data_IF_203605650194
#
_entry.id   IF_203605650194
#
_cell.length_a   1.000
_cell.length_b   1.000
_cell.length_c   1.000
_cell.angle_alpha   90.00
_cell.angle_beta   90.00
_cell.angle_gamma   90.00
#
_symmetry.space_group_name_H-M   'P 1'
#
loop_
_entity.id
_entity.type
_entity.pdbx_description
1 polymer ?
#
# COMPACT_ATOMS: atom_id res chain seq x y z
N UNK A 1 13.63 23.02 -0.91
CA UNK A 1 12.49 23.08 0.76
C UNK A 1 12.18 21.61 1.16
N UNK A 2 12.66 21.89 2.49
CA UNK A 2 12.47 20.43 3.40
C UNK A 2 11.20 20.12 3.53
N UNK A 3 10.72 19.18 3.26
CA UNK A 3 9.43 18.87 3.47
C UNK A 3 9.79 18.23 5.28
N UNK A 4 9.10 18.99 6.17
CA UNK A 4 8.94 18.80 7.21
C UNK A 4 7.74 17.91 7.14
N UNK A 5 8.47 16.01 7.62
CA UNK A 5 7.63 15.16 7.45
C UNK A 5 7.23 15.29 9.47
N UNK A 6 6.32 15.25 10.26
CA UNK A 6 6.24 15.22 11.15
C UNK A 6 6.65 14.04 11.95
N UNK A 7 7.07 14.23 13.41
CA UNK A 7 6.84 13.42 14.30
C UNK A 7 6.30 12.10 14.03
N UNK A 8 7.23 10.73 14.17
CA UNK A 8 6.95 9.83 13.62
C UNK A 8 5.75 8.94 14.87
N UNK A 9 6.04 9.56 16.14
CA UNK A 9 4.73 9.28 16.93
C UNK A 9 3.30 9.73 17.29
N UNK A 10 2.94 9.98 15.95
CA UNK A 10 1.80 10.66 15.86
C UNK A 10 1.00 9.84 14.72
N UNK A 11 1.16 8.86 14.10
CA UNK A 11 0.45 8.38 12.79
C UNK A 11 -0.44 8.33 12.70
N UNK A 12 -1.41 7.66 13.87
CA UNK A 12 -2.79 7.72 13.92
C UNK A 12 -3.35 8.69 13.96
N UNK A 13 -2.38 10.06 14.58
CA UNK A 13 -3.62 11.33 14.51
C UNK A 13 -3.29 12.45 13.26
N UNK A 14 -2.40 12.12 12.49
CA UNK A 14 -2.15 12.52 11.46
C UNK A 14 -3.40 12.37 10.49
N UNK A 15 -3.11 10.60 10.09
CA UNK A 15 -4.37 10.51 9.46
C UNK A 15 -5.56 11.01 9.93
N UNK A 16 -5.68 10.76 11.16
CA UNK A 16 -7.21 10.99 11.90
C UNK A 16 -7.16 12.69 11.44
N UNK A 17 -7.01 13.71 11.29
CA UNK A 17 -6.70 15.19 10.86
C UNK A 17 -7.35 14.79 9.21
N UNK A 18 -6.55 14.02 8.51
CA UNK A 18 -7.30 14.29 7.14
C UNK A 18 -8.81 13.29 7.05
N UNK A 19 -8.78 12.30 8.00
CA UNK A 19 -10.17 11.51 7.75
C UNK A 19 -11.25 12.30 8.19
N UNK A 20 -11.03 13.51 9.44
CA UNK A 20 -12.11 14.12 9.94
C UNK A 20 -11.88 15.36 9.17
N UNK A 21 -11.57 16.12 8.03
CA UNK A 21 -11.51 16.71 7.19
C UNK A 21 -12.27 16.60 6.27
N UNK A 22 -11.96 14.86 5.34
CA UNK A 22 -13.13 14.13 4.52
C UNK A 22 -14.12 13.84 4.93
N UNK A 23 -15.00 14.03 6.37
CA UNK A 23 -15.76 14.17 7.19
C UNK A 23 -16.50 15.49 6.89
N UNK A 24 -16.08 16.62 7.03
CA UNK A 24 -16.64 17.55 6.96
C UNK A 24 -16.47 18.51 5.75
N UNK A 25 -16.14 17.46 4.10
CA UNK A 25 -15.97 18.49 2.94
C UNK A 25 -16.15 17.10 2.30
N UNK A 26 -17.27 15.81 2.62
CA UNK A 26 -16.95 14.77 1.82
C UNK A 26 -17.35 14.89 0.40
N UNK A 27 -17.65 15.82 -0.23
CA UNK A 27 -17.96 16.36 -1.79
C UNK A 27 -16.86 16.48 -2.63
N UNK A 28 -15.42 16.96 -1.53
CA UNK A 28 -14.45 17.34 -2.06
C UNK A 28 -13.72 16.29 -2.82
N UNK A 29 -14.32 14.67 -2.14
CA UNK A 29 -13.10 13.86 -2.17
C UNK A 29 -14.60 12.59 -3.23
N UNK A 30 -15.68 13.22 -3.21
CA UNK A 30 -16.81 12.27 -3.36
C UNK A 30 -16.95 10.56 -3.22
N UNK A 31 -16.95 10.99 -1.54
CA UNK A 31 -17.05 9.79 -0.52
C UNK A 31 -18.36 10.25 0.02
N UNK A 32 -19.03 9.21 0.68
CA UNK A 32 -20.17 8.62 1.52
C UNK A 32 -19.68 8.80 3.43
N UNK A 33 -20.07 9.10 3.97
CA UNK A 33 -20.22 8.70 5.35
C UNK A 33 -21.49 7.94 5.77
N UNK A 34 -20.64 6.74 6.37
CA UNK A 34 -21.66 5.54 7.39
C UNK A 34 -21.74 6.09 8.60
N UNK A 35 -22.61 5.87 9.26
CA UNK A 35 -22.75 5.98 10.67
C UNK A 35 -22.75 4.45 10.98
N UNK A 36 -21.70 3.75 11.71
CA UNK A 36 -21.79 2.15 11.98
C UNK A 36 -21.70 2.24 14.11
N UNK A 37 -22.81 2.24 14.92
CA UNK A 37 -22.98 2.37 15.95
C UNK A 37 -23.06 4.34 16.07
N UNK A 38 -21.30 4.22 17.07
CA UNK A 38 -21.09 5.32 17.77
C UNK A 38 -19.68 5.89 16.33
N UNK A 39 -19.28 5.29 15.92
CA UNK A 39 -18.46 5.15 14.70
C UNK A 39 -18.62 5.85 13.20
N UNK A 40 -17.99 6.94 12.96
CA UNK A 40 -18.12 7.03 11.40
C UNK A 40 -17.10 6.26 10.34
N UNK A 41 -17.57 5.77 9.61
CA UNK A 41 -17.27 4.81 8.37
C UNK A 41 -17.21 5.43 6.58
N UNK A 42 -15.67 5.89 6.48
CA UNK A 42 -15.62 6.45 5.08
C UNK A 42 -15.65 5.65 3.94
N UNK A 43 -16.86 5.64 3.38
CA UNK A 43 -17.29 4.59 2.21
C UNK A 43 -16.17 5.54 0.62
N UNK A 44 -15.41 5.42 0.61
CA UNK A 44 -14.48 5.69 -0.83
C UNK A 44 -15.14 5.40 -2.37
N UNK A 45 -15.36 4.10 -1.99
CA UNK A 45 -15.90 3.40 -3.36
C UNK A 45 -16.89 2.22 -2.76
N UNK A 46 -17.41 1.66 -2.57
CA UNK A 46 -18.07 0.40 -2.27
C UNK A 46 -19.42 0.80 -3.23
N UNK A 47 -19.58 -0.43 -3.95
CA UNK A 47 -20.13 -0.51 -4.89
C UNK A 47 -20.47 0.77 -6.31
N UNK A 48 -19.35 1.47 -6.40
CA UNK A 48 -18.93 2.34 -7.27
C UNK A 48 -17.33 2.50 -7.81
N UNK A 49 -17.53 3.88 -8.66
CA UNK A 49 -15.99 3.74 -9.30
C UNK A 49 -15.04 4.71 -8.19
N UNK A 50 -15.95 5.75 -7.95
CA UNK A 50 -15.04 7.05 -7.48
C UNK A 50 -14.38 7.51 -8.14
N UNK A 51 -13.40 8.50 -7.53
CA UNK A 51 -12.67 9.29 -8.28
C UNK A 51 -11.28 9.42 -7.76
N UNK A 52 -10.36 9.76 -8.84
CA UNK A 52 -8.84 9.39 -8.44
C UNK A 52 -8.18 10.53 -7.46
N UNK A 53 -8.99 11.64 -6.88
CA UNK A 53 -8.89 12.38 -5.97
C UNK A 53 -9.18 11.94 -4.41
N UNK A 54 -9.85 10.78 -4.13
CA UNK A 54 -10.32 10.36 -3.44
C UNK A 54 -9.36 8.98 -3.39
N UNK A 55 -8.55 8.56 -4.52
CA UNK A 55 -7.95 7.41 -4.66
C UNK A 55 -6.68 7.98 -3.98
N UNK A 56 -6.26 9.02 -3.94
CA UNK A 56 -5.22 9.62 -3.38
C UNK A 56 -5.20 10.08 -2.05
N UNK A 57 -6.44 10.99 -2.15
CA UNK A 57 -6.55 10.48 -0.07
C UNK A 57 -6.60 9.36 0.59
N UNK A 58 -7.14 8.34 -0.03
CA UNK A 58 -6.87 7.43 1.03
C UNK A 58 -6.19 6.17 0.87
N UNK A 59 -5.06 6.47 0.02
CA UNK A 59 -3.40 6.10 -0.19
C UNK A 59 -2.57 7.10 0.98
N UNK A 60 -2.93 8.34 0.95
CA UNK A 60 -2.31 9.18 2.14
C UNK A 60 -2.49 8.49 3.71
N UNK A 61 -3.84 8.49 3.38
CA UNK A 61 -4.44 7.64 4.86
C UNK A 61 -4.14 6.34 4.88
N UNK A 62 -3.77 5.76 4.68
CA UNK A 62 -2.86 4.13 4.56
C UNK A 62 -1.42 4.64 4.92
N UNK A 63 -0.98 5.09 4.52
CA UNK A 63 0.76 5.40 4.66
C UNK A 63 0.37 6.64 6.02
N UNK A 64 0.03 6.64 6.74
CA UNK A 64 -0.35 7.66 7.52
C UNK A 64 -0.35 9.04 7.65
N UNK A 65 -0.53 9.72 6.53
CA UNK A 65 -0.01 10.49 6.03
C UNK A 65 1.72 11.33 6.08
N UNK A 66 2.25 10.24 6.11
CA UNK A 66 3.89 10.41 5.62
C UNK A 66 4.31 10.07 4.20
N UNK A 67 3.56 10.20 3.22
CA UNK A 67 4.11 10.24 1.97
C UNK A 67 3.40 11.06 1.20
N UNK A 68 3.69 11.20 0.32
CA UNK A 68 2.84 12.42 -0.88
C UNK A 68 2.71 10.94 -1.55
N UNK A 69 1.37 11.28 -2.41
CA UNK A 69 1.04 10.54 -4.20
C UNK A 69 0.40 11.54 -4.53
N UNK A 70 1.26 11.11 -5.84
CA UNK A 70 0.69 11.97 -6.87
C UNK A 70 0.25 10.86 -8.09
N UNK A 71 -0.83 11.75 -9.33
CA UNK A 71 -0.98 10.97 -10.45
C UNK A 71 -0.02 12.09 -11.28
N UNK A 72 0.95 11.34 -11.77
CA UNK A 72 1.69 11.80 -12.97
C UNK A 72 1.96 11.20 -14.67
N UNK A 73 2.39 12.21 -15.41
CA UNK A 73 2.22 12.05 -16.45
C UNK A 73 2.07 10.32 -17.24
N UNK A 74 1.30 10.05 -17.71
CA UNK A 74 1.14 8.43 -18.47
C UNK A 74 2.66 8.27 -19.02
N UNK A 75 2.79 6.81 -18.72
CA UNK A 75 3.69 6.12 -19.90
C UNK A 75 3.63 6.00 -21.06
N UNK A 76 4.25 6.29 -22.19
CA UNK A 76 3.83 6.73 -23.56
C UNK A 76 3.43 5.30 -24.12
N UNK A 77 3.73 4.07 -24.13
CA UNK A 77 3.54 2.85 -24.53
C UNK A 77 1.86 2.08 -24.16
N UNK A 78 1.46 2.44 -22.90
CA UNK A 78 0.77 2.28 -22.03
C UNK A 78 -0.39 3.38 -21.61
N UNK A 79 -0.11 4.52 -22.53
CA UNK A 79 -0.90 5.55 -22.23
C UNK A 79 -2.10 5.11 -20.89
N UNK A 80 -0.97 5.11 -19.65
CA UNK A 80 -2.04 5.30 -18.83
C UNK A 80 -1.25 5.97 -17.82
N UNK A 81 -2.17 6.91 -16.52
CA UNK A 81 -1.14 7.97 -15.87
C UNK A 81 -0.42 7.08 -14.69
N UNK A 82 0.33 7.55 -13.94
CA UNK A 82 1.14 6.58 -12.86
C UNK A 82 0.88 7.35 -11.70
N UNK A 83 0.79 6.31 -10.70
CA UNK A 83 0.86 6.88 -9.40
C UNK A 83 2.07 6.59 -9.32
N UNK A 84 2.35 7.90 -8.47
CA UNK A 84 4.22 8.13 -8.20
C UNK A 84 3.66 8.57 -6.51
N UNK A 85 4.59 7.73 -5.76
CA UNK A 85 5.15 8.20 -3.95
C UNK A 85 6.19 8.37 -3.73
N UNK A 86 6.25 9.00 -2.60
CA UNK A 86 7.28 9.63 -2.14
C UNK A 86 7.26 9.94 -0.75
N UNK A 87 8.33 9.15 0.35
CA UNK A 87 8.26 8.88 1.52
C UNK A 87 9.82 9.27 1.94
N UNK A 88 10.48 10.13 2.78
CA UNK A 88 11.15 10.30 3.82
C UNK A 88 11.35 9.31 5.14
N UNK A 89 10.46 8.46 5.36
CA UNK A 89 9.99 7.70 6.79
C UNK A 89 8.72 6.37 5.82
N UNK A 90 10.27 5.74 5.03
CA UNK A 90 9.76 4.49 4.43
C UNK A 90 9.53 3.17 5.53
N UNK A 91 9.88 3.62 6.60
CA UNK A 91 9.72 2.49 7.92
C UNK A 91 8.36 2.53 8.38
N UNK A 92 7.71 3.66 8.61
CA UNK A 92 6.76 3.74 9.43
C UNK A 92 5.91 4.25 8.57
N UNK A 93 5.92 4.88 7.13
CA UNK A 93 4.72 5.41 6.20
C UNK A 93 4.42 3.46 5.11
N UNK A 94 5.75 2.80 5.32
CA UNK A 94 4.96 1.17 4.53
C UNK A 94 5.18 0.03 5.23
N UNK A 95 5.77 0.31 6.34
CA UNK A 95 6.04 -1.27 7.20
C UNK A 95 4.98 -0.94 8.39
N UNK A 96 5.08 0.22 8.67
CA UNK A 96 4.22 0.63 10.19
C UNK A 96 2.66 0.41 9.80
N UNK A 97 2.51 1.41 8.21
CA UNK A 97 0.86 1.57 8.59
C UNK A 97 0.91 1.06 7.22
N UNK A 98 1.02 0.87 5.73
CA UNK A 98 0.84 0.88 4.87
C UNK A 98 0.61 -1.08 4.47
N UNK A 99 1.15 -1.77 4.84
CA UNK A 99 1.47 -3.22 4.94
C UNK A 99 0.19 -4.08 5.22
N UNK A 100 0.25 -4.79 3.75
CA UNK A 100 -1.55 -5.26 3.67
C UNK A 100 -1.44 -6.66 4.91
N UNK A 101 -1.00 -6.43 6.23
CA UNK A 101 -0.69 -7.41 7.07
C UNK A 101 -2.02 -8.04 7.97
N UNK A 102 -2.78 -7.47 8.31
CA UNK A 102 -4.34 -7.61 8.60
C UNK A 102 -5.21 -8.39 7.85
N UNK A 103 -5.61 -9.56 7.68
CA UNK A 103 -7.06 -10.19 6.66
C UNK A 103 -7.92 -10.15 8.41
N UNK A 104 -9.41 -9.84 7.94
CA UNK A 104 -10.63 -9.12 9.56
C UNK A 104 -11.18 -10.23 8.87
N UNK A 105 -11.14 -11.28 9.43
CA UNK A 105 -12.57 -12.21 9.17
C UNK A 105 -13.97 -11.80 10.48
N UNK A 106 -15.14 -11.72 9.95
CA UNK A 106 -16.09 -11.86 11.17
C UNK A 106 -17.43 -11.98 10.66
N UNK A 107 -17.72 -13.39 10.41
CA UNK A 107 -19.19 -13.66 10.33
C UNK A 107 -18.70 -13.66 8.49
N UNK A 108 -19.56 -12.96 7.97
CA UNK A 108 -19.27 -13.34 6.24
C UNK A 108 -18.94 -11.64 5.24
N UNK A 109 -18.28 -10.71 6.64
CA UNK A 109 -17.77 -10.02 6.37
C UNK A 109 -15.79 -10.07 6.65
N UNK A 110 -15.49 -10.06 5.35
CA UNK A 110 -13.69 -9.98 4.74
C UNK A 110 -13.16 -8.39 4.60
N UNK A 111 -12.11 -8.34 5.27
CA UNK A 111 -11.28 -7.36 4.71
C UNK A 111 -9.80 -7.09 4.92
N UNK A 112 -9.30 -6.94 3.54
CA UNK A 112 -7.53 -6.92 3.86
C UNK A 112 -7.78 -5.14 4.79
N UNK A 113 -6.72 -5.32 5.90
CA UNK A 113 -6.83 -4.17 6.59
C UNK A 113 -5.37 -3.96 6.41
N UNK A 114 -5.00 -2.48 6.66
CA UNK A 114 -4.01 -1.73 6.32
C UNK A 114 -4.24 -0.30 7.14
N UNK A 115 -3.13 0.95 7.30
CA UNK A 115 -3.10 2.07 7.51
C UNK A 115 -2.51 1.55 9.09
N UNK A 116 -2.45 2.99 9.69
CA UNK A 116 -2.04 3.16 10.81
C UNK A 116 -2.58 2.34 11.86
N UNK A 117 -3.83 1.93 12.43
CA UNK A 117 -4.42 1.27 13.10
C UNK A 117 -3.54 -0.23 13.13
N UNK A 118 -2.64 -0.34 12.45
CA UNK A 118 -2.14 -1.78 12.16
C UNK A 118 -0.62 -1.24 13.85
N UNK A 119 0.00 -0.24 13.56
CA UNK A 119 0.69 -0.45 15.09
C UNK A 119 0.38 0.10 16.50
N UNK A 120 -0.88 0.40 16.77
CA UNK A 120 -1.47 -0.03 17.83
C UNK A 120 -2.14 -1.30 18.09
N UNK A 121 -2.95 -2.36 17.27
CA UNK A 121 -2.53 -3.42 17.47
C UNK A 121 -1.44 -4.18 17.34
N UNK A 122 -0.18 -3.69 16.90
CA UNK A 122 0.77 -4.51 17.39
C UNK A 122 1.47 -6.03 17.14
N UNK A 123 0.52 -6.65 16.79
CA UNK A 123 0.47 -8.16 16.92
C UNK A 123 1.58 -8.76 15.57
N UNK A 124 1.96 -7.83 14.72
CA UNK A 124 2.97 -8.58 13.82
C UNK A 124 4.19 -8.39 13.82
N UNK A 125 4.97 -9.77 13.43
CA UNK A 125 6.48 -10.06 14.19
C UNK A 125 7.32 -8.85 13.74
N UNK A 126 7.26 -8.10 11.99
CA UNK A 126 7.57 -6.97 11.42
C UNK A 126 7.20 -5.62 12.70
N UNK A 127 6.38 -5.55 13.30
CA UNK A 127 6.02 -4.17 13.79
C UNK A 127 7.16 -4.21 15.24
N UNK A 128 7.25 -5.42 15.88
CA UNK A 128 8.14 -5.93 17.05
C UNK A 128 9.17 -5.86 17.00
N UNK A 129 9.42 -6.46 15.41
CA UNK A 129 10.78 -6.44 15.58
C UNK A 129 12.02 -4.58 14.79
N UNK A 130 11.00 -3.83 14.22
CA UNK A 130 11.70 -2.44 14.17
C UNK A 130 10.88 -1.22 14.98
N UNK A 131 10.53 -2.23 16.34
CA UNK A 131 9.63 -1.22 17.31
C UNK A 131 9.02 0.01 16.58
N UNK A 132 8.09 -0.48 15.75
CA UNK A 132 6.70 0.56 15.29
C UNK A 132 5.54 0.54 16.40
N UNK A 133 5.38 -0.63 17.08
CA UNK A 133 4.29 -0.50 17.97
C UNK A 133 4.08 0.53 18.57
N UNK A 134 2.62 1.53 18.76
CA UNK A 134 2.28 2.67 19.37
C UNK A 134 1.20 2.54 19.75
N UNK A 135 0.84 2.63 20.94
CA UNK A 135 -0.59 2.86 21.17
C UNK A 135 -1.04 4.37 20.98
N UNK A 136 -2.47 4.23 20.52
CA UNK A 136 -2.66 5.70 19.99
C UNK A 136 -4.31 5.84 20.97
N UNK A 137 -4.62 7.22 21.37
CA UNK A 137 -6.14 7.25 21.41
C UNK A 137 -7.02 7.49 20.47
N UNK A 138 -6.71 7.66 18.86
CA UNK A 138 -7.54 6.92 17.58
C UNK A 138 -6.96 5.67 16.88
N UNK A 139 -7.75 5.04 16.29
CA UNK A 139 -7.20 3.98 15.63
C UNK A 139 -7.95 4.30 14.01
N UNK A 140 -6.61 4.31 13.21
CA UNK A 140 -7.45 5.13 11.24
C UNK A 140 -6.77 3.92 10.65
N UNK A 141 -7.93 3.57 10.01
CA UNK A 141 -6.94 1.90 9.11
C UNK A 141 -8.29 2.10 7.65
N UNK A 142 -7.57 1.90 6.70
CA UNK A 142 -8.00 1.17 5.38
C UNK A 142 -8.51 -0.05 5.01
N UNK A 143 -9.65 -0.36 4.78
CA UNK A 143 -10.04 -1.67 4.52
C UNK A 143 -10.20 -1.77 3.01
N UNK A 144 -9.75 -2.63 2.28
CA UNK A 144 -10.08 -3.72 1.41
C UNK A 144 -10.77 -4.33 1.34
N UNK A 145 -12.59 -4.29 0.65
CA UNK A 145 -13.76 -4.53 1.07
C UNK A 145 -14.86 -4.16 0.14
N UNK A 146 -15.95 -5.10 -0.11
CA UNK A 146 -17.25 -4.66 -0.90
C UNK A 146 -18.26 -4.33 -0.20
N UNK A 147 -18.10 -4.46 1.02
CA UNK A 147 -18.87 -3.94 2.17
C UNK A 147 -18.22 -3.15 3.37
N UNK A 148 -19.74 -1.95 3.69
CA UNK A 148 -19.38 -1.43 5.28
C UNK A 148 -19.15 -2.34 6.28
N UNK A 149 -18.48 -2.55 7.14
CA UNK A 149 -17.98 -2.97 8.11
C UNK A 149 -19.08 -2.82 8.94
N UNK A 150 -19.92 -4.19 10.19
CA UNK A 150 -21.21 -3.41 10.67
C UNK A 150 -20.27 -3.20 12.18
N UNK A 151 -21.07 -2.99 13.35
CA UNK A 151 -20.98 -2.83 14.55
C UNK A 151 -19.94 -3.85 15.18
N UNK A 152 -20.38 -5.49 14.65
CA UNK A 152 -19.39 -6.15 15.98
C UNK A 152 -17.95 -6.12 15.00
N UNK A 153 -17.78 -5.76 13.96
CA UNK A 153 -16.35 -5.71 13.10
C UNK A 153 -15.72 -4.57 13.69
N UNK A 154 -16.09 -3.13 13.74
CA UNK A 154 -15.68 -1.92 14.48
C UNK A 154 -15.74 -2.44 16.00
N UNK A 155 -16.09 -3.03 16.63
CA UNK A 155 -16.08 -3.73 18.18
C UNK A 155 -14.63 -4.44 18.11
N UNK A 156 -14.28 -5.21 17.38
CA UNK A 156 -13.36 -6.06 17.02
C UNK A 156 -12.00 -4.96 16.90
N UNK A 157 -11.81 -4.13 15.83
CA UNK A 157 -11.18 -3.46 15.67
C UNK A 157 -10.24 -2.84 17.15
N UNK A 158 -11.43 -1.87 17.82
CA UNK A 158 -11.75 -1.11 18.53
C UNK A 158 -10.90 -2.03 19.89
N UNK A 159 -10.70 -3.46 19.98
CA UNK A 159 -10.56 -4.21 20.91
C UNK A 159 -8.83 -4.85 20.86
N UNK A 160 -8.67 -4.81 19.34
CA UNK A 160 -7.59 -5.10 18.82
C UNK A 160 -6.75 -4.05 18.81
N UNK A 161 -6.84 -2.95 18.52
CA UNK A 161 -6.03 -1.68 18.86
C UNK A 161 -5.82 -1.22 20.34
N UNK A 162 -6.76 -1.54 21.06
CA UNK A 162 -6.33 -1.05 22.68
C UNK A 162 -7.50 0.16 22.68
N UNK A 163 -8.19 0.83 21.74
CA UNK A 163 -9.33 1.99 21.41
C UNK A 163 -10.82 1.70 22.22
N UNK A 164 -11.52 2.71 22.25
CA UNK A 164 -12.86 2.43 22.11
C UNK A 164 -13.63 2.36 20.97
N UNK A 165 -14.96 2.25 20.59
CA UNK A 165 -15.46 2.01 19.11
C UNK A 165 -15.78 3.11 18.37
N UNK A 166 -16.33 4.04 19.15
CA UNK A 166 -16.38 5.35 18.66
C UNK A 166 -14.80 5.96 18.21
N UNK A 167 -13.63 5.95 19.09
CA UNK A 167 -12.25 6.24 18.36
C UNK A 167 -11.67 5.23 16.85
N UNK A 168 -12.60 4.39 16.65
CA UNK A 168 -12.40 3.87 15.25
C UNK A 168 -12.62 4.24 13.98
N UNK A 169 -11.67 4.88 13.38
CA UNK A 169 -11.56 5.76 12.10
C UNK A 169 -11.73 4.63 10.70
N UNK A 170 -12.20 4.55 10.24
CA UNK A 170 -12.17 3.53 9.05
C UNK A 170 -12.59 4.04 7.90
N UNK A 171 -11.21 4.04 6.85
CA UNK A 171 -11.86 4.06 5.32
C UNK A 171 -12.26 2.65 4.65
N UNK A 172 -13.10 2.64 3.41
CA UNK A 172 -13.51 1.72 3.00
C UNK A 172 -13.44 1.66 1.44
N UNK A 173 -12.93 1.06 0.37
CA UNK A 173 -13.02 0.55 -1.27
C UNK A 173 -12.51 -0.51 -1.41
N UNK A 174 -13.54 -0.85 -2.61
CA UNK A 174 -12.81 -2.06 -3.11
C UNK A 174 -11.71 -1.91 -3.92
N UNK A 175 -11.40 -3.11 -4.80
CA UNK A 175 -10.08 -3.27 -5.54
C UNK A 175 -10.53 -2.64 -6.74
N UNK A 176 -12.09 -2.58 -7.29
CA UNK A 176 -12.44 -2.52 -8.46
C UNK A 176 -13.02 -1.07 -8.73
N UNK A 177 -12.41 0.20 -8.06
CA UNK A 177 -12.60 1.07 -8.03
C UNK A 177 -11.05 1.80 -7.96
N UNK A 178 -11.28 3.92 -8.76
CA UNK A 178 -10.12 4.57 -8.39
C UNK A 178 -9.78 4.47 -6.70
N UNK A 179 -10.30 4.82 -5.95
CA UNK A 179 -9.73 4.53 -4.91
C UNK A 179 -8.87 3.36 -4.26
N UNK A 180 -9.70 2.09 -4.71
CA UNK A 180 -8.74 0.96 -4.31
C UNK A 180 -7.92 0.43 -5.06
N UNK A 181 -7.84 0.91 -6.50
CA UNK A 181 -6.73 0.31 -7.22
C UNK A 181 -5.66 1.56 -7.12
N UNK A 182 -5.75 3.29 -6.70
CA UNK A 182 -4.47 3.94 -6.49
C UNK A 182 -4.14 3.53 -5.46
N UNK A 183 -4.84 3.08 -4.21
CA UNK A 183 -4.07 2.90 -2.67
C UNK A 183 -3.29 1.64 -3.17
N UNK A 184 -3.20 0.53 -3.73
CA UNK A 184 -2.69 -0.44 -4.37
C UNK A 184 -1.68 -0.37 -5.21
N UNK A 185 -1.90 0.24 -5.72
CA UNK A 185 -0.60 0.96 -6.74
C UNK A 185 0.32 1.87 -5.91
N UNK A 186 -0.33 2.42 -5.06
CA UNK A 186 0.75 3.68 -4.46
C UNK A 186 1.63 2.70 -3.36
N UNK A 187 1.16 1.18 -3.18
CA UNK A 187 2.60 0.37 -2.35
C UNK A 187 3.88 -0.13 -3.26
N UNK A 188 3.82 0.51 -4.08
CA UNK A 188 5.20 0.57 -5.07
C UNK A 188 6.70 0.53 -4.11
N UNK A 189 6.73 1.31 -3.59
CA UNK A 189 7.43 1.65 -2.12
C UNK A 189 7.39 0.39 -1.03
N UNK A 190 6.51 0.51 -0.58
CA UNK A 190 5.77 -0.67 0.23
C UNK A 190 6.33 -2.29 -0.18
N UNK A 191 6.28 -2.42 -1.24
CA UNK A 191 6.49 -3.89 -1.74
C UNK A 191 8.46 -4.17 -2.12
N UNK A 192 8.82 -2.99 -2.13
CA UNK A 192 10.54 -2.85 -2.02
C UNK A 192 10.95 -3.17 -0.40
N UNK A 193 10.13 -2.58 0.29
CA UNK A 193 10.29 -2.52 1.46
C UNK A 193 10.46 -4.16 2.39
N UNK A 194 8.71 -4.58 1.59
CA UNK A 194 8.68 -6.15 1.75
C UNK A 194 9.31 -7.34 1.59
N UNK A 195 10.28 -6.69 0.23
CA UNK A 195 11.12 -7.88 -0.41
C UNK A 195 12.20 -7.73 -0.02
N UNK A 196 12.95 -6.48 0.47
CA UNK A 196 14.38 -6.18 1.40
C UNK A 196 13.91 -7.00 2.62
N UNK A 197 12.99 -6.96 3.68
CA UNK A 197 12.78 -7.56 4.86
C UNK A 197 12.86 -9.17 4.13
N UNK A 198 11.98 -9.63 3.54
CA UNK A 198 12.06 -11.22 3.11
C UNK A 198 13.54 -11.52 2.59
N UNK A 199 14.35 -10.45 2.16
CA UNK A 199 16.06 -10.81 1.64
C UNK A 199 16.94 -10.27 3.59
N UNK A 200 16.34 -9.93 4.11
CA UNK A 200 16.86 -9.87 5.61
C UNK A 200 17.67 -9.00 5.21
N UNK A 201 17.63 -7.79 4.56
CA UNK A 201 17.80 -6.03 4.52
C UNK A 201 17.86 -5.72 5.82
N UNK A 202 18.34 -4.91 6.34
CA UNK A 202 17.93 -4.29 7.46
C UNK A 202 17.39 -2.73 7.00
N UNK A 203 16.16 -3.08 7.67
CA UNK A 203 15.04 -2.05 6.69
C UNK A 203 15.56 -0.41 7.32
N UNK A 204 16.25 -0.40 8.84
CA UNK A 204 16.17 1.05 9.47
C UNK A 204 17.44 1.77 8.65
N UNK A 205 18.16 0.86 7.65
CA UNK A 205 19.01 1.65 6.64
C UNK A 205 18.43 2.49 5.27
N UNK A 206 17.41 2.21 5.48
CA UNK A 206 16.23 2.65 4.39
C UNK A 206 15.38 4.14 5.19
N UNK A 207 16.35 5.36 4.35
CA UNK A 207 16.28 6.48 4.91
C UNK A 207 15.33 7.78 4.10
N UNK A 208 14.95 6.99 2.32
CA UNK A 208 14.51 7.49 1.99
C UNK A 208 13.75 6.81 0.90
N UNK A 209 12.57 6.64 0.32
CA UNK A 209 11.93 6.13 -0.85
C UNK A 209 10.82 6.73 -1.95
N UNK A 210 10.96 6.48 -3.07
CA UNK A 210 10.36 6.90 -4.06
C UNK A 210 9.84 5.82 -5.38
N UNK A 211 8.80 5.71 -5.82
CA UNK A 211 8.26 5.01 -6.35
C UNK A 211 7.00 5.32 -7.26
N UNK A 212 7.03 4.68 -8.48
CA UNK A 212 5.77 4.97 -9.81
C UNK A 212 5.61 4.01 -9.94
N UNK A 213 4.47 3.64 -10.50
CA UNK A 213 3.87 2.52 -10.98
C UNK A 213 2.66 3.18 -12.06
N UNK A 214 1.92 2.11 -13.22
CA UNK A 214 1.36 2.78 -14.11
C UNK A 214 -0.24 2.71 -13.35
N UNK A 215 -1.00 3.69 -13.54
CA UNK A 215 -2.56 3.14 -12.73
C UNK A 215 -3.63 2.34 -14.09
N UNK A 216 -4.04 0.95 -13.49
CA UNK A 216 -4.55 -0.02 -14.90
C UNK A 216 -6.07 0.41 -15.17
N UNK A 217 -6.33 0.37 -16.14
CA UNK A 217 -7.81 0.38 -15.97
C UNK A 217 -8.56 0.19 -15.01
N UNK A 218 -9.77 0.60 -14.80
CA UNK A 218 -10.88 -0.22 -13.52
C UNK A 218 -11.49 -1.10 -13.87
N UNK A 219 -11.58 -2.37 -13.75
CA UNK A 219 -11.99 -3.35 -14.29
C UNK A 219 -13.78 -3.49 -13.85
N UNK A 220 -14.83 -4.41 -13.71
CA UNK A 220 -15.74 -4.34 -13.01
C UNK A 220 -16.18 -4.80 -11.89
N UNK A 221 -15.26 -6.19 -11.79
CA UNK A 221 -14.93 -6.92 -10.59
C UNK A 221 -13.67 -6.64 -10.08
N UNK A 222 -13.32 -7.03 -8.70
CA UNK A 222 -11.95 -6.91 -7.98
C UNK A 222 -11.13 -8.50 -8.47
N UNK A 223 -11.76 -9.06 -8.79
CA UNK A 223 -10.72 -10.28 -8.97
C UNK A 223 -9.96 -10.13 -10.40
N UNK A 224 -10.16 -9.28 -10.93
CA UNK A 224 -9.48 -8.51 -11.98
C UNK A 224 -8.51 -7.27 -11.78
N UNK A 225 -9.51 -6.61 -11.15
CA UNK A 225 -8.58 -5.21 -10.42
C UNK A 225 -7.66 -6.06 -9.66
N UNK A 226 -7.61 -6.61 -8.77
CA UNK A 226 -6.59 -7.38 -8.10
C UNK A 226 -5.41 -7.70 -8.56
N UNK A 227 -5.87 -8.68 -9.67
CA UNK A 227 -5.10 -8.73 -11.22
C UNK A 227 -4.28 -8.15 -11.48
N UNK A 228 -4.41 -7.05 -12.02
CA UNK A 228 -3.86 -5.62 -13.15
C UNK A 228 -3.27 -4.64 -11.87
N UNK A 229 -3.88 -4.64 -10.62
CA UNK A 229 -3.12 -4.04 -9.69
C UNK A 229 -1.86 -4.29 -9.34
N UNK A 230 -1.66 -5.30 -8.90
CA UNK A 230 -0.63 -6.36 -8.72
C UNK A 230 0.35 -6.52 -10.03
N UNK A 231 0.18 -7.22 -10.95
CA UNK A 231 0.38 -6.67 -12.59
C UNK A 231 1.82 -5.24 -12.29
N UNK A 232 0.88 -4.01 -11.90
CA UNK A 232 1.34 -2.93 -12.37
C UNK A 232 2.54 -2.73 -11.52
N UNK A 233 2.73 -3.26 -10.31
CA UNK A 233 3.97 -3.33 -9.60
C UNK A 233 4.45 -4.09 -9.74
N UNK A 234 4.48 -5.65 -10.05
CA UNK A 234 5.63 -6.45 -10.48
C UNK A 234 6.19 -6.23 -11.94
N UNK A 235 5.49 -5.66 -12.58
CA UNK A 235 6.08 -5.29 -14.11
C UNK A 235 6.16 -4.13 -14.49
N UNK A 236 5.50 -2.88 -13.78
CA UNK A 236 5.22 -1.81 -14.26
C UNK A 236 5.68 -0.63 -13.29
N UNK A 237 6.45 -0.60 -12.11
CA UNK A 237 6.87 -0.11 -10.76
C UNK A 237 8.43 -0.10 -10.41
N UNK A 238 9.02 1.15 -10.63
CA UNK A 238 10.34 1.38 -10.90
C UNK A 238 9.87 2.18 -8.95
N UNK A 239 11.36 1.80 -8.61
CA UNK A 239 11.51 2.33 -7.40
C UNK A 239 12.68 2.56 -6.75
N UNK A 240 13.09 4.11 -6.17
CA UNK A 240 14.19 4.51 -6.07
C UNK A 240 14.46 4.40 -4.35
N UNK A 241 15.32 3.66 -3.48
CA UNK A 241 15.69 3.93 -2.53
C UNK A 241 16.87 4.92 -2.18
N UNK A 242 16.92 5.44 -1.33
CA UNK A 242 18.03 6.08 -0.31
C UNK A 242 18.52 5.08 1.06
N UNK A 243 19.40 4.46 0.83
CA UNK A 243 20.24 4.01 2.35
C UNK A 243 20.79 4.64 2.37
N UNK A 244 21.22 4.04 4.25
CA UNK A 244 23.05 4.74 4.85
C UNK A 244 23.52 3.12 5.18
N UNK A 245 24.16 2.56 4.87
CA UNK A 245 24.65 0.93 5.18
C UNK A 245 25.72 1.18 4.31
N UNK A 246 26.62 0.22 4.46
CA UNK A 246 28.18 -0.40 3.80
C UNK A 246 27.42 -0.85 2.08
N UNK A 247 28.25 -0.90 1.41
CA UNK A 247 28.28 -1.04 -0.01
C UNK A 247 27.81 -2.59 -0.32
N UNK A 248 28.81 -3.40 0.19
CA UNK A 248 28.91 -4.89 0.44
C UNK A 248 27.35 -5.06 0.63
N UNK A 249 26.86 -4.85 1.94
CA UNK A 249 24.87 -5.06 1.97
C UNK A 249 24.53 -5.04 0.88
N UNK A 250 24.37 -4.25 0.18
CA UNK A 250 23.58 -3.60 -1.09
C UNK A 250 23.84 -4.79 -2.21
N UNK A 251 25.37 -4.48 -2.46
CA UNK A 251 25.76 -5.92 -3.60
C UNK A 251 25.13 -7.14 -3.71
N UNK A 252 25.41 -7.37 -2.13
CA UNK A 252 24.70 -9.11 -1.83
C UNK A 252 23.42 -9.13 -2.72
N UNK A 253 22.30 -8.60 -2.37
CA UNK A 253 20.98 -8.28 -2.68
C UNK A 253 20.34 -7.81 -3.48
N UNK A 254 20.87 -6.89 -4.38
CA UNK A 254 19.90 -5.86 -5.09
C UNK A 254 19.63 -6.55 -6.42
N UNK A 255 20.38 -7.62 -6.81
CA UNK A 255 19.86 -8.29 -8.34
C UNK A 255 18.70 -9.86 -7.44
N UNK A 256 18.78 -9.41 -6.48
CA UNK A 256 17.62 -10.33 -6.30
C UNK A 256 16.23 -9.81 -5.87
N UNK A 257 16.26 -8.28 -5.55
CA UNK A 257 14.91 -7.36 -5.52
C UNK A 257 14.08 -7.36 -6.16
N UNK A 258 14.20 -7.65 -7.72
CA UNK A 258 13.08 -6.96 -8.73
C UNK A 258 12.10 -8.42 -8.92
N UNK A 259 10.79 -8.04 -8.88
CA UNK A 259 10.05 -9.69 -8.89
C UNK A 259 10.75 -10.25 -10.22
N UNK A 260 11.83 -10.26 -11.03
CA UNK A 260 12.20 -10.84 -12.16
C UNK A 260 13.31 -11.76 -11.09
N UNK A 261 13.42 -11.88 -9.98
CA UNK A 261 14.16 -12.65 -9.49
C UNK A 261 13.08 -13.85 -8.97
N UNK A 262 11.93 -13.90 -8.99
CA UNK A 262 10.90 -15.02 -8.80
C UNK A 262 10.69 -15.71 -9.95
N UNK A 263 10.79 -17.47 -9.57
CA UNK A 263 10.65 -18.39 -10.81
C UNK A 263 9.24 -18.12 -11.49
N UNK A 264 8.08 -17.37 -10.65
CA UNK A 264 7.05 -16.81 -11.17
C UNK A 264 6.60 -15.44 -12.07
N UNK A 265 7.69 -15.27 -12.39
CA UNK A 265 7.74 -14.14 -13.27
C UNK A 265 7.68 -14.65 -14.79
N UNK A 266 6.95 -13.00 -15.44
CA UNK A 266 6.37 -13.40 -16.81
C UNK A 266 5.17 -13.80 -16.97
N UNK A 267 4.73 -14.15 -15.66
CA UNK A 267 2.98 -14.81 -15.98
C UNK A 267 2.28 -14.00 -15.36
N UNK A 268 0.74 -13.31 -15.73
CA UNK A 268 0.01 -12.01 -15.73
C UNK A 268 -0.57 -12.74 -14.29
N UNK A 269 -0.66 -11.62 -13.09
CA UNK A 269 -0.50 -12.46 -11.87
C UNK A 269 -1.80 -12.86 -11.40
N UNK A 270 -3.28 -12.91 -12.13
CA UNK A 270 -4.35 -13.42 -11.63
C UNK A 270 -4.01 -14.67 -12.50
N UNK A 271 -3.28 -15.22 -13.30
CA UNK A 271 -3.46 -16.58 -14.00
C UNK A 271 -2.33 -17.15 -12.72
N UNK A 272 -1.22 -16.87 -12.57
CA UNK A 272 -0.78 -17.39 -10.90
C UNK A 272 -1.34 -17.38 -10.38
N UNK A 273 -2.63 -16.68 -9.73
CA UNK A 273 -3.35 -16.85 -8.16
C UNK A 273 -4.21 -17.84 -8.69
N UNK A 274 -4.93 -17.88 -9.97
CA UNK A 274 -5.68 -19.10 -9.87
C UNK A 274 -5.09 -20.52 -10.17
N UNK A 275 -3.39 -20.63 -10.57
CA UNK A 275 -2.82 -21.57 -10.39
C UNK A 275 -2.99 -22.36 -8.60
N UNK A 276 -2.53 -21.10 -8.19
CA UNK A 276 -2.29 -21.56 -6.67
C UNK A 276 -3.91 -21.81 -5.81
N UNK A 277 -4.99 -22.07 -6.89
CA UNK A 277 -6.19 -21.69 -5.94
C UNK A 277 -6.75 -20.83 -5.02
N UNK A 278 -6.27 -19.79 -5.79
CA UNK A 278 -6.54 -18.17 -5.25
C UNK A 278 -6.25 -18.10 -3.83
N UNK A 279 -5.05 -18.83 -3.62
CA UNK A 279 -4.41 -18.87 -1.89
C UNK A 279 -3.20 -18.16 -2.24
N UNK A 280 -3.25 -16.55 -1.67
CA UNK A 280 -2.03 -15.60 -1.67
C UNK A 280 -1.27 -16.25 -1.15
N UNK A 281 -1.40 -17.32 -0.10
CA UNK A 281 0.05 -17.19 0.78
C UNK A 281 0.77 -18.61 0.29
N UNK A 282 -0.06 -19.07 -1.10
CA UNK A 282 1.01 -20.22 -1.42
C UNK A 282 1.82 -19.88 -2.74
N UNK A 283 1.62 -18.57 -2.89
CA UNK A 283 2.59 -17.97 -3.86
C UNK A 283 4.08 -17.52 -3.56
N UNK A 284 5.18 -17.80 -4.17
CA UNK A 284 6.45 -17.44 -3.81
C UNK A 284 6.10 -15.85 -3.35
N UNK A 285 6.44 -15.17 -2.16
CA UNK A 285 6.66 -14.02 -1.72
C UNK A 285 7.70 -13.35 -2.10
N UNK A 286 8.61 -13.59 -2.82
CA UNK A 286 9.68 -13.06 -3.62
C UNK A 286 9.14 -12.36 -4.67
N UNK A 287 7.88 -13.16 -5.63
CA UNK A 287 7.22 -12.18 -6.52
C UNK A 287 6.77 -10.87 -6.22
N UNK A 288 6.61 -10.37 -4.90
CA UNK A 288 5.77 -9.52 -4.47
C UNK A 288 6.93 -8.29 -4.49
N UNK A 289 7.28 -7.63 -5.45
CA UNK A 289 8.53 -6.95 -5.29
C UNK A 289 8.25 -6.13 -6.87
N UNK A 290 8.85 -4.58 -6.80
CA UNK A 290 9.32 -3.87 -7.95
C UNK A 290 9.55 -4.41 -9.52
N UNK A 291 9.14 -3.81 -10.47
CA UNK A 291 9.89 -4.32 -11.67
C UNK A 291 11.29 -3.81 -12.06
N UNK A 292 11.95 -2.54 -11.36
CA UNK A 292 12.92 -2.14 -11.72
C UNK A 292 13.19 -1.53 -9.90
N UNK A 293 14.14 -1.91 -9.56
CA UNK A 293 14.65 -0.60 -8.49
C UNK A 293 16.25 -0.52 -8.87
N UNK A 294 16.43 0.54 -7.86
CA UNK A 294 17.42 1.52 -7.90
C UNK A 294 17.77 2.31 -6.79
N UNK A 295 18.28 1.69 -5.97
CA UNK A 295 19.58 1.87 -4.36
C UNK A 295 20.36 3.11 -4.05
N UNK A 296 20.40 4.07 -3.89
CA UNK A 296 21.45 4.86 -3.82
C UNK A 296 21.83 4.38 -2.03
N UNK A 297 23.33 4.57 -1.99
CA UNK A 297 24.10 4.75 -0.77
C UNK A 297 24.66 6.03 -0.64
N UNK A 298 23.58 6.53 0.62
CA UNK A 298 24.48 7.94 0.92
C UNK A 298 26.04 8.30 1.11
N UNK A 299 26.47 7.11 1.95
CA UNK A 299 27.73 7.04 2.29
C UNK A 299 28.59 7.54 1.14
N UNK A 300 28.61 6.60 -0.08
CA UNK A 300 29.41 5.93 -0.94
C UNK A 300 28.91 6.71 -2.40
N UNK A 301 28.01 7.36 -2.10
CA UNK A 301 27.04 8.11 -3.60
C UNK A 301 27.01 7.23 -4.82
N UNK A 302 27.27 5.35 -4.94
CA UNK A 302 26.89 4.48 -5.13
C UNK A 302 25.95 4.55 -5.86
N UNK A 303 25.25 4.00 -7.04
CA UNK A 303 24.14 3.54 -7.72
C UNK A 303 23.96 2.16 -8.01
N UNK A 304 22.95 1.30 -6.95
CA UNK A 304 22.67 -0.28 -7.43
C UNK A 304 21.58 -0.74 -8.34
N UNK A 305 21.54 -0.55 -9.48
CA UNK A 305 20.10 -0.71 -10.23
C UNK A 305 19.92 -2.83 -10.54
N UNK A 306 18.88 -2.47 -10.83
CA UNK A 306 18.43 -3.97 -10.95
C UNK A 306 17.11 -4.09 -11.38
N UNK A 307 16.44 -5.03 -12.59
CA UNK A 307 15.58 -5.31 -13.08
C UNK A 307 15.10 -4.48 -14.12
N UNK A 308 14.04 -4.71 -14.53
CA UNK A 308 13.23 -3.55 -15.84
C UNK A 308 11.78 -3.48 -16.12
N UNK A 309 11.05 -2.34 -16.64
CA UNK A 309 9.84 -2.68 -16.87
C UNK A 309 9.66 -3.52 -17.96
N UNK A 310 8.82 -4.14 -17.78
CA UNK A 310 8.02 -5.13 -19.02
C UNK A 310 6.48 -4.39 -19.37
N UNK A 311 6.40 -3.59 -20.56
CA UNK A 311 5.28 -2.99 -20.89
C UNK A 311 4.48 -4.46 -21.70
N UNK A 312 5.25 -5.07 -22.50
CA UNK A 312 4.85 -6.47 -22.96
C UNK A 312 3.39 -6.94 -22.20
N UNK A 313 4.00 -7.28 -20.60
CA UNK A 313 3.10 -7.98 -19.64
C UNK A 313 2.26 -7.11 -19.36
N UNK A 314 2.42 -5.96 -19.48
CA UNK A 314 1.58 -4.46 -18.61
C UNK A 314 0.50 -5.22 -19.96
N UNK A 315 0.38 -4.53 -21.26
CA UNK A 315 0.05 -4.64 -22.42
C UNK A 315 -1.21 -6.20 -22.14
N UNK A 316 -0.68 -6.89 -22.13
CA UNK A 316 -1.53 -8.28 -21.94
C UNK A 316 -2.11 -8.20 -20.85
N UNK A 317 -1.87 -7.86 -19.45
CA UNK A 317 -2.63 -7.75 -18.36
C UNK A 317 -3.77 -7.25 -18.85
N UNK A 318 -3.44 -6.08 -18.95
CA UNK A 318 -4.31 -4.73 -18.60
C UNK A 318 -5.69 -5.03 -20.38
N UNK A 319 -5.40 -5.93 -20.60
CA UNK A 319 -6.06 -5.93 -21.90
C UNK A 319 -5.99 -4.54 -23.24
N UNK A 320 -5.34 -4.31 -23.16
CA UNK A 320 -4.98 -3.18 -24.08
C UNK A 320 -3.65 -3.80 -25.14
N UNK A 321 -3.84 -2.66 -26.67
CA UNK A 321 -3.12 -2.88 -27.92
C UNK A 321 -2.02 -1.83 -28.04
#
# INVERSE_FOLDING_TARGET
MSDNFPNAERVNDMSFELFVKAIHSPQDFDIRVADVGDTKVLDFAVGRKGTEEAGVALAEICMGCMARIELVAPIADLNRPQVKVSTSLPLQACVGSQLAGWPLSHSNFFAMCSGPMRMPRGQEQVLTQYKLHQPAEVAVGVMESNEIPDKEVINLIAQQCGVESRDVNVCVARTASYPGAIQVVARSVETAMHKLHELKFDLSTVIDGQGTAPLPPIPDDDLTAMGWTNDAILYGAKVNLTVDTDDEAIESIHTQIPSSSSAEFGTPFLEIFNRFDKDFYKIDKLLFSPAEIVIRNRRTDREFTAGKIRNDILKTSFGIS
#
